data_IF_176888507353
#
_entry.id   IF_176888507353
#
_cell.length_a   1.000
_cell.length_b   1.000
_cell.length_c   1.000
_cell.angle_alpha   90.00
_cell.angle_beta   90.00
_cell.angle_gamma   90.00
#
_symmetry.space_group_name_H-M   'P 1'
#
loop_
_entity.id
_entity.type
_entity.pdbx_description
1 polymer ?
#
# COMPACT_ATOMS: atom_id res chain seq x y z
N UNK A 1 4.44 -21.20 3.51
CA UNK A 1 4.87 -20.08 4.09
C UNK A 1 3.73 -19.40 3.05
N UNK A 2 3.78 -18.22 3.30
CA UNK A 2 2.99 -16.52 2.82
C UNK A 2 4.21 -15.58 2.64
N UNK A 3 4.66 -15.11 1.62
CA UNK A 3 5.07 -14.42 0.82
C UNK A 3 4.44 -12.92 0.22
N UNK A 4 4.67 -11.59 0.82
CA UNK A 4 3.72 -10.90 0.87
C UNK A 4 4.52 -10.45 -0.95
N UNK A 5 3.30 -9.29 -1.16
CA UNK A 5 3.75 -8.82 -2.71
C UNK A 5 5.07 -7.96 -2.55
N UNK A 6 6.19 -8.25 -3.42
CA UNK A 6 7.18 -7.00 -3.68
C UNK A 6 6.89 -5.62 -5.11
N UNK A 7 7.17 -4.21 -4.68
CA UNK A 7 7.02 -3.49 -5.71
C UNK A 7 8.49 -2.75 -6.04
N UNK A 8 8.86 -3.20 -7.32
CA UNK A 8 9.57 -2.60 -7.34
C UNK A 8 9.16 -0.77 -8.51
N UNK A 9 10.10 0.01 -7.92
CA UNK A 9 9.79 1.19 -8.38
C UNK A 9 10.95 2.07 -8.11
N UNK A 10 10.47 3.49 -9.19
CA UNK A 10 11.76 4.49 -9.73
C UNK A 10 12.14 5.34 -8.73
N UNK A 11 13.21 5.11 -7.85
CA UNK A 11 13.47 6.24 -6.56
C UNK A 11 12.75 7.90 -6.79
N UNK A 12 13.42 7.75 -8.17
CA UNK A 12 13.05 9.39 -8.61
C UNK A 12 11.60 9.77 -8.67
N UNK A 13 11.16 9.22 -9.17
CA UNK A 13 9.30 9.21 -10.02
C UNK A 13 8.43 8.72 -8.99
N UNK A 14 8.40 7.70 -8.51
CA UNK A 14 7.70 6.74 -7.82
C UNK A 14 6.90 6.14 -8.27
N UNK A 15 7.11 5.87 -9.55
CA UNK A 15 6.42 5.12 -10.83
C UNK A 15 6.80 3.44 -10.69
N UNK A 16 5.78 2.83 -10.65
CA UNK A 16 5.79 1.21 -10.55
C UNK A 16 6.58 0.41 -11.59
N UNK A 17 7.62 -0.23 -11.61
CA UNK A 17 8.52 -0.60 -12.65
C UNK A 17 7.89 -2.10 -12.56
N UNK A 18 7.80 -3.39 -11.58
CA UNK A 18 7.24 -4.47 -11.67
C UNK A 18 6.92 -4.83 -10.14
N UNK A 19 5.61 -5.00 -10.40
CA UNK A 19 5.33 -5.62 -9.22
C UNK A 19 5.58 -6.94 -9.43
N UNK A 20 5.18 -7.31 -8.08
CA UNK A 20 6.05 -9.23 -8.23
C UNK A 20 4.39 -9.90 -7.21
N UNK A 21 3.43 -10.39 -7.57
CA UNK A 21 2.70 -10.69 -6.81
C UNK A 21 2.35 -11.63 -5.62
N UNK A 22 2.10 -11.80 -4.71
CA UNK A 22 1.74 -12.41 -3.57
C UNK A 22 2.02 -14.10 -3.65
N UNK A 23 2.19 -14.69 -2.59
CA UNK A 23 2.94 -16.05 -2.81
C UNK A 23 2.25 -17.03 -1.90
N UNK A 24 2.20 -18.43 -2.06
CA UNK A 24 1.24 -18.84 -0.54
C UNK A 24 1.94 -20.12 -1.10
N UNK A 25 2.13 -20.99 0.39
CA UNK A 25 2.90 -22.79 -0.07
C UNK A 25 4.10 -23.10 -0.19
N UNK A 26 4.39 -23.72 -0.57
CA UNK A 26 5.64 -24.56 -0.56
C UNK A 26 6.39 -23.24 -1.94
N UNK A 27 6.63 -21.93 -1.14
CA UNK A 27 7.38 -20.67 -1.98
C UNK A 27 8.14 -20.45 -1.25
N UNK A 28 9.02 -20.17 -2.14
CA UNK A 28 10.55 -19.04 -1.23
C UNK A 28 10.67 -17.65 -1.73
N UNK A 29 10.84 -16.83 -1.10
CA UNK A 29 11.12 -15.58 -1.57
C UNK A 29 12.40 -15.22 -2.23
N UNK A 30 12.13 -14.81 -3.31
CA UNK A 30 13.07 -13.92 -4.34
C UNK A 30 13.92 -13.50 -3.57
N UNK A 31 15.27 -13.40 -3.86
CA UNK A 31 16.35 -12.08 -3.59
C UNK A 31 15.96 -11.18 -4.45
N UNK A 32 16.44 -10.04 -4.59
CA UNK A 32 16.76 -8.46 -5.22
C UNK A 32 17.47 -8.94 -6.51
N UNK A 33 18.46 -9.96 -6.33
CA UNK A 33 19.28 -10.04 -7.77
C UNK A 33 18.44 -11.15 -8.50
N UNK A 34 17.46 -11.94 -7.70
CA UNK A 34 17.22 -13.27 -8.61
C UNK A 34 15.42 -12.45 -9.51
N UNK A 35 14.86 -11.48 -8.61
CA UNK A 35 13.72 -10.43 -9.32
C UNK A 35 14.61 -9.93 -10.64
N UNK A 36 15.61 -9.52 -10.21
CA UNK A 36 16.47 -8.35 -11.48
C UNK A 36 16.91 -9.39 -12.65
N UNK A 37 17.26 -10.58 -12.22
CA UNK A 37 17.78 -11.91 -13.24
C UNK A 37 16.54 -12.32 -13.83
N UNK A 38 15.00 -11.99 -12.89
CA UNK A 38 14.08 -13.10 -13.99
C UNK A 38 12.74 -12.13 -14.67
N UNK A 39 12.88 -10.45 -14.24
CA UNK A 39 12.14 -9.53 -14.87
C UNK A 39 12.95 -8.68 -15.60
N UNK A 40 12.64 -8.86 -17.18
CA UNK A 40 12.77 -7.70 -18.03
C UNK A 40 13.23 -6.20 -17.71
N UNK A 41 11.94 -5.78 -17.50
CA UNK A 41 11.42 -4.25 -16.76
C UNK A 41 12.36 -4.16 -15.40
N UNK A 42 13.44 -4.94 -14.20
CA UNK A 42 14.54 -4.85 -14.32
C UNK A 42 15.37 -4.33 -13.93
N UNK A 43 16.07 -5.65 -15.57
CA UNK A 43 16.98 -5.83 -16.09
C UNK A 43 17.65 -4.48 -16.70
N UNK A 44 17.00 -3.78 -17.41
CA UNK A 44 17.05 -2.48 -18.35
C UNK A 44 17.02 -1.32 -17.42
N UNK A 45 17.19 -1.27 -15.62
CA UNK A 45 17.79 -0.36 -14.83
C UNK A 45 18.42 -0.38 -14.09
N UNK A 46 19.19 0.65 -13.63
CA UNK A 46 19.89 0.31 -12.75
C UNK A 46 19.68 0.42 -11.26
N UNK A 47 20.48 -0.77 -10.74
CA UNK A 47 19.87 -1.43 -9.39
C UNK A 47 20.03 -0.35 -8.55
N UNK A 48 20.74 0.63 -8.36
CA UNK A 48 20.84 1.96 -7.42
C UNK A 48 19.70 2.66 -7.77
N UNK A 49 18.80 2.71 -9.01
CA UNK A 49 17.89 3.73 -8.59
C UNK A 49 16.55 3.07 -8.46
N UNK A 50 16.51 1.42 -8.25
CA UNK A 50 14.89 1.10 -7.94
C UNK A 50 15.24 1.07 -6.92
N UNK A 51 13.95 1.19 -6.08
CA UNK A 51 13.58 0.92 -5.05
C UNK A 51 12.58 -0.05 -4.75
N UNK A 52 12.62 -0.52 -3.69
CA UNK A 52 10.98 -1.74 -3.61
C UNK A 52 10.87 -1.74 -2.13
N UNK A 53 9.70 -2.05 -2.12
CA UNK A 53 8.48 -2.04 -1.10
C UNK A 53 8.30 -3.56 -0.94
N UNK A 54 8.75 -4.27 0.06
CA UNK A 54 8.41 -5.46 0.46
C UNK A 54 6.40 -5.69 1.03
N UNK A 55 5.36 -5.87 0.81
CA UNK A 55 4.29 -5.68 1.65
C UNK A 55 3.64 -7.26 2.26
N UNK A 56 2.98 -7.08 3.54
CA UNK A 56 2.91 -8.51 4.45
C UNK A 56 1.72 -9.21 3.07
N UNK A 57 1.86 -10.45 3.47
CA UNK A 57 0.74 -10.81 2.60
C UNK A 57 -0.31 -10.68 2.89
N UNK A 58 -1.37 -10.29 2.07
CA UNK A 58 -2.84 -10.02 2.47
C UNK A 58 -3.05 -8.87 2.60
N UNK A 59 -1.54 -7.93 2.68
CA UNK A 59 -1.41 -6.40 2.61
C UNK A 59 -1.97 -5.20 1.22
N UNK A 60 -3.40 -4.75 1.86
CA UNK A 60 -3.81 -4.32 0.58
C UNK A 60 -4.44 -4.66 -0.35
N UNK A 61 -5.06 -5.81 0.06
CA UNK A 61 -5.83 -6.28 -0.95
C UNK A 61 -7.00 -6.34 -1.77
N UNK A 62 -7.59 -5.68 -1.12
CA UNK A 62 -8.77 -5.22 -1.42
C UNK A 62 -8.16 -3.69 -1.93
N UNK A 63 -7.68 -2.96 -1.91
CA UNK A 63 -6.96 -1.71 -2.64
C UNK A 63 -6.62 -1.87 -3.59
N UNK A 64 -6.05 -3.53 -4.09
CA UNK A 64 -5.30 -3.65 -5.61
C UNK A 64 -6.15 -4.62 -6.55
N UNK A 65 -7.75 -4.95 -6.02
CA UNK A 65 -8.88 -5.17 -6.58
C UNK A 65 -9.74 -4.29 -7.02
N UNK A 66 -9.59 -2.85 -6.10
CA UNK A 66 -10.53 -1.98 -6.73
C UNK A 66 -9.69 -0.60 -7.31
N UNK A 67 -8.55 -0.86 -7.31
CA UNK A 67 -7.98 0.39 -7.84
C UNK A 67 -7.20 -0.01 -9.41
N UNK A 68 -8.10 -0.83 -9.94
CA UNK A 68 -7.67 -1.42 -11.17
C UNK A 68 -6.77 -1.11 -12.03
N UNK A 69 -5.29 -1.29 -10.94
CA UNK A 69 -3.75 -0.87 -11.40
C UNK A 69 -3.27 0.18 -11.20
N UNK A 70 -4.10 1.22 -11.16
CA UNK A 70 -3.54 2.35 -10.53
C UNK A 70 -3.15 2.74 -9.29
N UNK A 71 -1.78 2.23 -8.90
CA UNK A 71 -1.14 2.61 -7.96
C UNK A 71 0.34 2.93 -7.99
N UNK A 72 0.90 4.35 -7.77
CA UNK A 72 2.25 4.41 -7.35
C UNK A 72 2.85 4.25 -5.88
N UNK A 73 4.20 4.63 -5.47
CA UNK A 73 4.68 4.80 -4.82
C UNK A 73 5.35 6.27 -4.21
N UNK A 74 4.44 6.69 -3.30
CA UNK A 74 4.72 8.16 -3.00
C UNK A 74 6.48 8.47 -2.14
N UNK A 75 7.51 8.83 -2.81
CA UNK A 75 8.36 9.24 -2.30
C UNK A 75 9.06 10.72 -1.41
N UNK A 76 7.90 11.23 -1.46
CA UNK A 76 7.67 12.72 -0.74
C UNK A 76 8.52 12.55 0.47
N UNK A 77 8.59 11.26 1.47
CA UNK A 77 9.41 11.15 2.37
C UNK A 77 10.88 10.38 1.79
N UNK A 78 11.35 10.31 1.48
CA UNK A 78 12.32 9.15 0.39
C UNK A 78 12.65 8.08 1.74
N UNK A 79 12.74 8.24 3.27
CA UNK A 79 13.48 7.37 4.04
C UNK A 79 11.68 6.29 4.61
N UNK A 80 10.92 6.73 4.29
CA UNK A 80 9.21 5.99 4.57
C UNK A 80 8.77 5.69 2.98
N UNK A 81 8.97 5.33 2.20
CA UNK A 81 8.16 5.11 0.81
C UNK A 81 6.71 4.64 1.01
N UNK A 82 5.32 5.09 0.45
CA UNK A 82 4.49 5.06 0.12
C UNK A 82 3.61 4.50 -0.93
N UNK A 83 2.57 3.40 -0.98
CA UNK A 83 1.64 3.16 -1.33
C UNK A 83 0.22 4.01 -1.73
N UNK A 84 0.01 4.67 -2.86
CA UNK A 84 -0.73 5.44 -2.92
C UNK A 84 -1.63 4.57 -4.41
N UNK A 85 -2.68 5.09 -4.10
CA UNK A 85 -3.78 4.16 -4.75
C UNK A 85 -4.69 5.15 -5.44
N UNK A 86 -5.36 4.66 -6.91
CA UNK A 86 -6.23 6.17 -7.29
C UNK A 86 -7.28 4.75 -7.62
N UNK A 87 -8.70 5.21 -7.24
CA UNK A 87 -9.99 4.18 -7.71
C UNK A 87 -10.23 4.99 -8.85
N UNK A 88 -11.28 4.31 -9.54
CA UNK A 88 -11.98 4.98 -10.62
C UNK A 88 -13.15 5.09 -9.53
N UNK A 89 -13.23 6.48 -10.89
CA UNK A 89 -14.66 6.96 -10.16
C UNK A 89 -15.67 6.45 -10.78
N UNK A 90 -17.01 6.27 -10.05
CA UNK A 90 -18.21 5.63 -10.35
C UNK A 90 -19.16 6.01 -11.19
N UNK A 91 -18.90 8.05 -11.01
CA UNK A 91 -19.72 8.51 -11.78
C UNK A 91 -18.92 8.89 -13.37
N UNK A 92 -17.73 9.76 -12.85
CA UNK A 92 -16.60 9.65 -14.38
C UNK A 92 -15.71 8.82 -14.59
N UNK A 93 -15.50 7.66 -15.40
CA UNK A 93 -14.52 6.78 -15.23
C UNK A 93 -13.51 7.72 -16.38
N UNK A 94 -13.54 8.27 -16.78
CA UNK A 94 -12.68 9.16 -17.57
C UNK A 94 -11.49 9.93 -16.70
N UNK A 95 -12.30 10.59 -15.49
CA UNK A 95 -11.71 11.51 -14.65
C UNK A 95 -10.01 11.16 -14.55
N UNK A 96 -9.45 11.89 -14.25
CA UNK A 96 -7.83 12.10 -14.02
C UNK A 96 -7.54 11.45 -12.56
N UNK A 97 -6.28 10.72 -12.59
CA UNK A 97 -6.26 9.50 -11.65
C UNK A 97 -5.93 10.23 -10.67
N UNK A 98 -6.05 10.57 -9.33
CA UNK A 98 -6.77 11.13 -7.90
C UNK A 98 -5.56 9.78 -6.52
N UNK A 99 -4.47 10.18 -6.42
CA UNK A 99 -3.41 9.35 -5.72
C UNK A 99 -3.68 9.59 -4.24
N UNK A 100 -3.94 9.26 -3.06
CA UNK A 100 -4.47 9.32 -2.33
C UNK A 100 -3.60 7.66 -0.91
N UNK A 101 -3.59 8.05 -0.03
CA UNK A 101 -3.27 6.46 1.09
C UNK A 101 -4.42 5.81 0.69
N UNK A 102 -4.40 4.10 0.94
CA UNK A 102 -4.86 3.12 0.98
C UNK A 102 -6.56 3.28 1.33
N UNK A 103 -7.46 3.11 1.03
CA UNK A 103 -8.60 3.10 1.34
C UNK A 103 -8.76 2.55 2.61
N UNK A 104 -8.29 1.10 2.70
CA UNK A 104 -8.47 -0.05 3.80
C UNK A 104 -8.08 0.89 4.86
N UNK A 105 -6.65 1.60 4.96
CA UNK A 105 -5.95 2.39 5.82
C UNK A 105 -6.87 3.07 6.78
N UNK A 106 -7.13 4.01 5.55
CA UNK A 106 -8.59 5.24 5.77
C UNK A 106 -9.16 5.12 6.76
N UNK A 107 -9.75 3.90 6.26
CA UNK A 107 -11.22 3.13 7.26
C UNK A 107 -11.00 2.68 8.30
N UNK A 108 -9.48 2.02 8.60
CA UNK A 108 -9.07 0.99 9.57
C UNK A 108 -8.91 2.63 10.82
N UNK A 109 -7.97 3.66 10.28
CA UNK A 109 -7.82 4.86 11.06
C UNK A 109 -8.61 5.78 11.27
N UNK A 110 -10.35 5.39 10.59
CA UNK A 110 -11.73 6.33 11.40
C UNK A 110 -12.39 5.44 12.22
N UNK A 111 -12.51 3.94 12.17
CA UNK A 111 -12.88 3.20 12.84
C UNK A 111 -11.85 3.29 14.06
N UNK A 112 -10.66 3.54 14.41
CA UNK A 112 -10.16 3.20 15.53
C UNK A 112 -10.54 5.11 16.36
N UNK A 113 -10.47 5.97 15.62
CA UNK A 113 -10.62 7.39 15.83
C UNK A 113 -12.23 7.36 16.54
N UNK A 114 -13.34 6.50 15.99
CA UNK A 114 -14.34 6.08 16.20
C UNK A 114 -14.48 5.75 17.62
N UNK A 115 -13.62 4.52 18.07
CA UNK A 115 -13.73 3.40 19.01
C UNK A 115 -13.20 5.00 20.21
N UNK A 116 -12.17 5.70 20.29
CA UNK A 116 -10.89 5.87 20.98
C UNK A 116 -12.19 7.36 21.38
N UNK A 117 -12.86 8.18 20.41
CA UNK A 117 -14.16 9.16 20.95
C UNK A 117 -15.33 8.23 21.53
N UNK A 118 -15.57 7.26 21.34
CA UNK A 118 -16.73 6.64 21.88
C UNK A 118 -16.33 6.41 23.23
N UNK A 119 -14.80 5.56 24.06
CA UNK A 119 -14.39 5.48 25.03
C UNK A 119 -14.62 6.88 25.42
N UNK A 120 -13.59 7.84 25.62
CA UNK A 120 -13.81 9.15 26.06
C UNK A 120 -14.83 9.76 26.29
N UNK A 121 -16.57 9.77 25.27
CA UNK A 121 -17.38 10.00 26.07
C UNK A 121 -17.92 9.39 26.96
N UNK A 122 -17.98 7.76 26.77
CA UNK A 122 -18.64 7.13 27.77
C UNK A 122 -17.57 6.80 29.37
N UNK A 123 -16.47 7.61 29.57
CA UNK A 123 -15.77 8.18 30.69
C UNK A 123 -16.20 9.49 31.25
N UNK A 124 -16.34 10.38 30.12
CA UNK A 124 -17.09 11.78 30.70
C UNK A 124 -18.55 11.49 31.22
N UNK A 125 -19.15 10.76 30.78
CA UNK A 125 -20.64 10.02 30.93
C UNK A 125 -20.39 9.34 32.47
N UNK A 126 -19.62 8.14 32.84
CA UNK A 126 -19.23 8.02 34.21
C UNK A 126 -19.09 8.99 34.96
N UNK A 127 -18.01 9.88 34.60
CA UNK A 127 -17.59 10.74 35.62
C UNK A 127 -18.97 12.36 36.13
N UNK A 128 -19.76 12.46 35.28
CA UNK A 128 -20.96 13.44 35.83
C UNK A 128 -21.57 12.47 36.57
N UNK A 129 -22.08 11.07 36.24
CA UNK A 129 -23.25 10.29 37.04
C UNK A 129 -22.34 9.90 38.69
N UNK A 130 -20.99 10.26 39.04
CA UNK A 130 -20.56 9.96 40.18
C UNK A 130 -20.51 11.47 40.82
N UNK A 131 -21.21 12.16 40.15
CA UNK A 131 -21.31 13.25 41.33
C UNK A 131 -23.05 13.66 41.50
#
# INVERSE_FOLDING_TARGET
MQVGMKIYYDLLTGEVIQPIGQRQGYVVETTREQDFATYAALAERVPEAVGMVQLEYGQYEQDFAECGGNFRVDISDPSEPKLVFSYPDPVDPDAPPVYHPPLSVQVAQQQQTIDDLTAAIADLMAAQLSV
#
